data_IF_958746582306
#
_entry.id   IF_958746582306
#
_cell.length_a   1.000
_cell.length_b   1.000
_cell.length_c   1.000
_cell.angle_alpha   90.00
_cell.angle_beta   90.00
_cell.angle_gamma   90.00
#
_symmetry.space_group_name_H-M   'P 1'
#
loop_
_entity.id
_entity.type
_entity.pdbx_description
1 polymer ?
#
# COMPACT_ATOMS: atom_id res chain seq x y z
N UNK A 1 -29.82 6.55 -0.56
CA UNK A 1 -29.86 7.06 -2.18
C UNK A 1 -31.15 5.80 -2.75
N UNK A 2 -31.83 7.05 -3.17
CA UNK A 2 -33.01 6.68 -3.66
C UNK A 2 -32.99 6.09 -4.94
N UNK A 3 -33.01 5.30 -5.78
CA UNK A 3 -32.91 4.45 -6.96
C UNK A 3 -33.95 4.88 -7.93
N UNK A 4 -33.93 5.55 -8.86
CA UNK A 4 -34.35 5.77 -9.78
C UNK A 4 -34.30 4.83 -10.67
N UNK A 5 -35.57 3.70 -10.93
CA UNK A 5 -35.43 2.46 -12.16
C UNK A 5 -35.25 3.37 -13.54
N UNK A 6 -33.73 3.30 -13.80
CA UNK A 6 -33.40 3.49 -15.30
C UNK A 6 -34.52 2.86 -15.93
N UNK A 7 -35.21 3.12 -17.00
CA UNK A 7 -35.83 2.48 -18.18
C UNK A 7 -34.70 1.01 -18.52
N UNK A 8 -34.85 -0.08 -18.61
CA UNK A 8 -34.16 -0.92 -19.27
C UNK A 8 -34.81 -1.87 -20.32
N UNK A 9 -34.16 -2.38 -21.35
CA UNK A 9 -34.91 -2.98 -22.55
C UNK A 9 -34.82 -4.17 -22.51
N UNK A 10 -34.07 -4.85 -21.79
CA UNK A 10 -34.08 -6.02 -21.36
C UNK A 10 -33.81 -6.55 -19.85
N UNK A 11 -34.39 -7.56 -19.48
CA UNK A 11 -33.71 -8.20 -18.29
C UNK A 11 -32.29 -8.08 -17.93
N UNK A 12 -31.26 -8.33 -18.61
CA UNK A 12 -30.33 -8.43 -18.46
C UNK A 12 -29.68 -6.70 -18.39
N UNK A 13 -30.11 -6.02 -19.02
CA UNK A 13 -29.49 -4.40 -19.27
C UNK A 13 -30.14 -4.34 -17.50
N UNK A 14 -31.26 -4.67 -17.02
CA UNK A 14 -31.62 -4.27 -15.65
C UNK A 14 -30.60 -4.74 -15.00
N UNK A 15 -30.31 -5.80 -14.56
CA UNK A 15 -29.42 -6.55 -13.69
C UNK A 15 -27.74 -5.74 -13.78
N UNK A 16 -26.94 -5.78 -14.97
CA UNK A 16 -26.00 -5.10 -15.56
C UNK A 16 -26.18 -3.94 -14.63
N UNK A 17 -27.34 -2.91 -14.91
CA UNK A 17 -27.23 -1.08 -14.52
C UNK A 17 -27.32 -1.39 -12.56
N UNK A 18 -28.52 -2.24 -12.27
CA UNK A 18 -28.97 -2.27 -10.95
C UNK A 18 -28.37 -3.12 -10.20
N UNK A 19 -27.47 -4.30 -10.32
CA UNK A 19 -26.97 -5.11 -9.64
C UNK A 19 -25.60 -5.06 -9.63
N UNK A 20 -24.74 -4.57 -10.80
CA UNK A 20 -23.15 -4.93 -11.01
C UNK A 20 -22.61 -4.03 -11.19
N UNK A 21 -23.11 -3.19 -11.22
CA UNK A 21 -22.38 -1.77 -11.54
C UNK A 21 -22.20 -1.13 -9.76
N UNK A 22 -23.08 -1.01 -9.28
CA UNK A 22 -23.11 -0.52 -7.35
C UNK A 22 -22.10 -1.63 -7.07
N UNK A 23 -22.20 -3.13 -7.23
CA UNK A 23 -21.79 -4.02 -6.43
C UNK A 23 -20.33 -3.80 -6.76
N UNK A 24 -19.60 -3.63 -8.34
CA UNK A 24 -18.72 -2.95 -8.52
C UNK A 24 -18.11 -1.90 -7.61
N UNK A 25 -18.94 -0.81 -7.72
CA UNK A 25 -18.52 0.63 -6.84
C UNK A 25 -18.36 0.61 -5.42
N UNK A 26 -19.43 -0.86 -4.92
CA UNK A 26 -18.80 -0.98 -3.42
C UNK A 26 -18.12 -1.61 -3.12
N UNK A 27 -16.99 -2.72 -4.69
CA UNK A 27 -16.20 -3.26 -4.39
C UNK A 27 -14.99 -2.64 -4.07
N UNK A 28 -14.97 -0.94 -5.22
CA UNK A 28 -14.13 -0.21 -5.65
C UNK A 28 -14.08 0.34 -3.86
N UNK A 29 -15.30 0.95 -3.19
CA UNK A 29 -14.82 1.47 -2.02
C UNK A 29 -14.06 0.74 -1.07
N UNK A 30 -14.58 -0.78 -0.66
CA UNK A 30 -14.22 -1.57 0.05
C UNK A 30 -12.66 -1.64 -0.11
N UNK A 31 -11.65 -1.86 -1.64
CA UNK A 31 -10.93 -2.03 -1.44
C UNK A 31 -10.27 -0.66 -1.42
N UNK A 32 -10.47 1.07 -1.02
CA UNK A 32 -10.17 2.05 -1.36
C UNK A 32 -10.21 1.82 0.21
N UNK A 33 -10.82 1.79 0.84
CA UNK A 33 -11.33 2.06 2.44
C UNK A 33 -10.00 0.87 3.15
N UNK A 34 -9.55 -0.14 2.53
CA UNK A 34 -9.31 -0.92 2.99
C UNK A 34 -7.03 -0.49 2.60
N UNK A 35 -7.07 -0.41 1.71
CA UNK A 35 -5.49 -0.34 1.42
C UNK A 35 -4.88 1.72 1.50
N UNK A 36 -5.92 2.54 1.16
CA UNK A 36 -6.06 3.92 1.33
C UNK A 36 -5.07 3.88 2.88
N UNK A 37 -5.42 3.88 3.98
CA UNK A 37 -5.31 3.63 5.21
C UNK A 37 -3.71 3.08 5.73
N UNK A 38 -3.23 2.09 4.97
CA UNK A 38 -1.89 1.36 4.99
C UNK A 38 -1.55 2.05 3.98
N UNK A 39 -1.84 2.57 2.78
CA UNK A 39 -0.96 2.94 1.44
C UNK A 39 0.30 3.65 1.86
N UNK A 40 0.58 4.15 3.01
CA UNK A 40 2.02 4.67 3.15
C UNK A 40 2.63 4.04 4.16
N UNK A 41 2.35 3.33 4.79
CA UNK A 41 3.32 2.29 5.44
C UNK A 41 3.64 1.01 4.59
N UNK A 42 2.73 0.69 3.40
CA UNK A 42 3.41 -0.13 2.79
C UNK A 42 4.33 0.52 1.68
N UNK A 43 4.41 1.53 1.28
CA UNK A 43 5.24 2.46 0.65
C UNK A 43 6.79 2.59 1.33
N UNK A 44 6.69 2.63 2.51
CA UNK A 44 7.56 3.18 3.43
C UNK A 44 8.25 1.85 3.52
N UNK A 45 7.50 0.43 3.69
CA UNK A 45 8.11 -0.95 3.66
C UNK A 45 8.80 -1.23 2.60
N UNK A 46 7.84 -0.73 1.35
CA UNK A 46 8.77 -0.70 0.05
C UNK A 46 10.30 -0.64 -0.03
N UNK A 47 10.12 0.22 0.73
CA UNK A 47 11.15 1.39 0.60
C UNK A 47 12.68 0.68 0.92
N UNK A 48 12.50 0.02 2.76
CA UNK A 48 13.32 -1.22 2.71
C UNK A 48 13.51 -2.24 1.99
N UNK A 49 13.07 -2.74 1.22
CA UNK A 49 13.95 -3.76 -0.06
C UNK A 49 14.44 -3.20 -0.29
N UNK A 50 15.83 -4.34 -0.35
CA UNK A 50 17.41 -4.38 -1.24
C UNK A 50 17.03 -3.11 -2.26
N UNK A 51 16.20 -3.61 -3.34
CA UNK A 51 15.96 -2.77 -5.05
C UNK A 51 15.74 -1.27 -4.01
N UNK A 52 15.08 -0.83 -3.48
CA UNK A 52 14.96 0.33 -3.54
C UNK A 52 15.24 1.44 -2.67
N UNK A 53 16.08 0.98 -0.92
CA UNK A 53 16.77 1.40 0.06
C UNK A 53 17.92 1.91 -0.49
N UNK A 54 18.50 2.03 -1.40
CA UNK A 54 19.83 2.48 -2.20
C UNK A 54 19.47 4.10 -2.20
N UNK A 55 18.00 4.35 -2.66
CA UNK A 55 17.28 5.53 -2.71
C UNK A 55 16.18 6.44 -1.65
N UNK A 56 16.14 5.31 -0.87
CA UNK A 56 15.14 5.09 0.23
C UNK A 56 15.84 6.49 1.53
N UNK A 57 14.99 7.88 1.69
CA UNK A 57 15.48 8.65 2.90
C UNK A 57 14.56 8.28 3.81
N UNK A 58 14.82 8.06 5.37
CA UNK A 58 14.57 8.35 6.70
C UNK A 58 13.09 8.56 6.92
N UNK A 59 12.60 9.54 6.03
CA UNK A 59 11.88 10.59 5.87
C UNK A 59 10.90 9.51 5.07
N UNK A 60 11.44 8.60 3.99
CA UNK A 60 10.38 8.09 3.24
C UNK A 60 9.19 6.42 4.10
N UNK A 61 10.00 6.29 4.76
CA UNK A 61 9.98 5.14 6.18
C UNK A 61 8.93 5.73 7.25
N UNK A 62 9.07 6.86 7.29
CA UNK A 62 8.55 7.55 8.88
C UNK A 62 7.12 6.65 8.96
N UNK A 63 6.25 6.86 7.98
CA UNK A 63 5.04 6.35 8.18
C UNK A 63 4.74 4.68 8.94
N UNK A 64 5.76 3.73 8.27
CA UNK A 64 5.89 2.73 8.92
C UNK A 64 6.99 2.31 9.65
N UNK A 65 7.25 3.03 10.41
CA UNK A 65 8.21 2.91 11.63
C UNK A 65 7.70 3.85 12.91
N UNK A 66 6.49 4.48 12.31
CA UNK A 66 5.92 4.95 13.53
C UNK A 66 4.27 3.74 13.67
N UNK A 67 3.95 2.94 12.35
CA UNK A 67 2.74 1.87 12.36
C UNK A 67 3.64 0.62 13.75
N UNK A 68 5.15 0.88 13.34
CA UNK A 68 5.80 -0.67 14.40
C UNK A 68 6.53 0.49 15.48
N UNK A 69 6.14 1.02 16.03
CA UNK A 69 7.29 1.97 16.59
C UNK A 69 6.73 0.92 18.10
N UNK A 70 5.38 0.35 18.26
CA UNK A 70 5.52 -0.42 19.37
C UNK A 70 6.27 -2.10 19.36
N UNK A 71 6.16 -2.00 18.51
CA UNK A 71 7.13 -3.40 18.30
C UNK A 71 8.46 -3.24 17.94
N UNK A 72 9.05 -2.04 17.70
CA UNK A 72 10.73 -1.49 17.67
C UNK A 72 11.18 -1.32 19.54
N UNK A 73 12.46 -1.93 19.79
CA UNK A 73 12.78 -1.68 20.97
C UNK A 73 13.33 -0.25 21.65
N UNK A 74 13.88 0.17 20.24
CA UNK A 74 13.28 1.70 20.73
C UNK A 74 14.11 2.83 19.68
N UNK A 75 13.14 3.67 19.37
CA UNK A 75 13.18 4.80 18.37
C UNK A 75 14.82 5.20 17.53
N UNK A 76 15.57 4.98 18.37
CA UNK A 76 16.79 5.67 18.25
C UNK A 76 17.90 4.47 17.83
N UNK A 77 17.47 3.74 17.48
CA UNK A 77 18.38 2.32 16.84
C UNK A 77 17.67 2.57 15.56
N UNK A 78 16.73 2.86 14.62
CA UNK A 78 15.88 3.26 13.45
C UNK A 78 17.38 3.73 12.51
N UNK A 79 17.86 4.59 13.17
CA UNK A 79 18.41 5.53 12.15
C UNK A 79 19.57 5.00 11.86
N UNK A 80 20.46 4.07 13.17
CA UNK A 80 21.32 3.01 12.86
C UNK A 80 21.32 2.22 11.94
N UNK A 81 20.51 1.58 12.54
CA UNK A 81 19.59 0.22 11.96
C UNK A 81 19.78 0.82 10.59
N UNK A 82 18.97 1.43 9.75
CA UNK A 82 18.61 2.21 8.62
C UNK A 82 19.82 2.37 7.38
N UNK A 83 20.96 2.62 8.44
CA UNK A 83 22.22 2.98 7.44
C UNK A 83 23.24 1.71 7.62
N UNK A 84 23.05 0.87 8.36
CA UNK A 84 23.67 -0.43 8.22
C UNK A 84 22.75 -1.69 7.10
N UNK A 85 21.65 -1.39 7.26
CA UNK A 85 20.68 -2.21 6.09
C UNK A 85 20.94 -1.45 4.47
N UNK A 86 21.01 -0.10 4.47
CA UNK A 86 21.30 0.37 3.21
C UNK A 86 22.97 -0.37 2.61
N UNK A 87 24.03 0.14 3.60
CA UNK A 87 25.08 -0.64 3.32
C UNK A 87 25.12 -1.91 2.85
N UNK A 88 24.58 -3.32 4.05
CA UNK A 88 24.22 -3.98 3.54
C UNK A 88 23.60 -4.23 2.22
N UNK A 89 22.83 -3.64 2.01
CA UNK A 89 21.69 -3.87 0.23
C UNK A 89 22.64 -3.32 -0.57
N UNK A 90 23.86 -2.53 -0.58
CA UNK A 90 24.22 -1.74 -1.77
C UNK A 90 25.62 -2.73 -1.99
N UNK A 91 25.81 -3.97 -0.72
CA UNK A 91 27.03 -4.37 -1.64
C UNK A 91 26.62 -5.69 -2.35
N UNK A 92 25.26 -5.78 -2.16
CA UNK A 92 24.47 -6.51 -3.55
C UNK A 92 24.35 -5.83 -4.88
N UNK A 93 25.28 -6.74 -5.56
CA UNK A 93 25.41 -6.07 -7.29
C UNK A 93 23.49 -6.65 -7.20
N UNK A 94 23.48 -4.95 -8.24
CA UNK A 94 21.84 -4.59 -8.42
C UNK A 94 20.96 -5.58 -8.71
N UNK A 95 21.80 -6.35 -9.84
CA UNK A 95 20.81 -7.62 -10.48
C UNK A 95 20.81 -8.27 -9.80
N UNK A 96 20.94 -8.92 -8.33
CA UNK A 96 20.77 -10.14 -7.59
C UNK A 96 20.03 -9.52 -6.39
N UNK A 97 19.87 -8.09 -6.42
CA UNK A 97 19.09 -7.91 -4.59
C UNK A 97 17.75 -8.44 -4.80
N UNK A 98 16.97 -8.66 -4.47
CA UNK A 98 16.05 -9.69 -3.95
C UNK A 98 14.44 -8.74 -3.91
N UNK A 99 13.49 -8.62 -5.43
CA UNK A 99 12.55 -7.66 -5.19
C UNK A 99 11.60 -7.81 -4.12
#
# INVERSE_FOLDING_TARGET
MQRSNVPSATPEEYYRRNVYLPLLADFENQLRDRFDAHKKVVVGLNMLLPKFCASASLSDIDDAVQFYLGDIPSANVIEAESTLWVNKCCQIEEKNRPA
#
